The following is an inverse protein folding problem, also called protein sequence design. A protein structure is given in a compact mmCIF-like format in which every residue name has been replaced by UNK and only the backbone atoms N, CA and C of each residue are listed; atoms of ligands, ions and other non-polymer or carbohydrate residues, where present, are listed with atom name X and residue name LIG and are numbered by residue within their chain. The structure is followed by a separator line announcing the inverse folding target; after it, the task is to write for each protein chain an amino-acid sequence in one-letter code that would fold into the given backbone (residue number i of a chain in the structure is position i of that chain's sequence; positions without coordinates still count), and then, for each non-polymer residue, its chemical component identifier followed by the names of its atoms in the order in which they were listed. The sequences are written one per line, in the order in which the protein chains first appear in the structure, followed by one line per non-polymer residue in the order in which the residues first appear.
data_IF_137819932352
#
_entry.id   IF_137819932352
#
_cell.length_a   1.000
_cell.length_b   1.000
_cell.length_c   1.000
_cell.angle_alpha   90.00
_cell.angle_beta   90.00
_cell.angle_gamma   90.00
#
_symmetry.space_group_name_H-M   'P 1'
#
loop_
_entity.id
_entity.type
_entity.pdbx_description
1 polymer ?
#
# COMPACT_ATOMS: atom_id res chain seq x y z
N UNK A 1 -5.53 13.73 -19.40
CA UNK A 1 -4.07 13.24 -18.36
C UNK A 1 -5.28 12.97 -17.36
N UNK A 2 -4.64 12.10 -16.22
CA UNK A 2 -4.95 11.86 -15.15
C UNK A 2 -3.99 11.91 -14.16
N UNK A 3 -4.34 12.84 -12.90
CA UNK A 3 -3.30 13.24 -12.06
C UNK A 3 -3.71 11.61 -10.78
N UNK A 4 -3.77 10.60 -11.34
CA UNK A 4 -3.41 9.40 -10.57
C UNK A 4 -2.01 9.24 -9.97
N UNK A 5 -1.48 9.29 -8.83
CA UNK A 5 -0.48 9.14 -8.35
C UNK A 5 -0.31 7.44 -7.68
N UNK A 6 0.99 6.47 -7.85
CA UNK A 6 0.78 5.44 -6.97
C UNK A 6 2.10 5.14 -6.19
N UNK A 7 2.28 4.38 -5.38
CA UNK A 7 3.31 4.06 -4.59
C UNK A 7 2.93 2.83 -4.00
N UNK A 8 3.84 2.08 -3.47
CA UNK A 8 4.39 0.84 -2.67
C UNK A 8 5.36 1.25 -1.50
N UNK A 9 4.33 0.96 -0.37
CA UNK A 9 4.37 1.22 0.44
C UNK A 9 4.77 -0.27 2.21
N UNK A 10 5.63 0.37 3.44
CA UNK A 10 5.22 -1.11 4.11
C UNK A 10 4.09 -0.56 5.06
N UNK A 11 3.26 -1.99 5.08
CA UNK A 11 2.34 -1.89 6.13
C UNK A 11 2.98 -2.13 7.80
N UNK A 12 2.81 -1.31 8.38
CA UNK A 12 3.32 -1.29 9.48
C UNK A 12 2.26 -1.62 11.08
N UNK A 13 0.77 -1.00 10.55
CA UNK A 13 -0.04 -1.41 11.85
C UNK A 13 -1.38 -1.65 10.89
N UNK A 14 -2.11 -2.24 11.28
CA UNK A 14 -3.56 -2.30 10.93
C UNK A 14 -4.89 -1.69 12.34
N UNK A 15 -5.38 -0.64 12.31
CA UNK A 15 -6.10 -0.43 13.46
C UNK A 15 -7.35 0.29 13.18
N UNK A 16 -8.60 -0.84 12.89
CA UNK A 16 -9.57 -0.52 12.21
C UNK A 16 -9.79 0.05 10.95
N UNK A 17 -10.32 1.15 10.40
CA UNK A 17 -10.35 1.77 9.60
C UNK A 17 -9.12 2.63 9.08
N UNK A 18 -8.09 2.47 10.10
CA UNK A 18 -6.46 2.98 9.95
C UNK A 18 -5.24 2.57 9.42
N UNK A 19 -4.66 2.41 8.57
CA UNK A 19 -3.56 2.05 7.95
C UNK A 19 -2.41 2.60 8.60
N UNK A 20 -1.56 2.50 9.51
CA UNK A 20 0.07 3.33 9.36
C UNK A 20 0.98 2.58 8.45
N UNK A 21 1.71 3.70 7.69
CA UNK A 21 1.96 2.84 6.75
C UNK A 21 3.51 3.88 6.67
N UNK A 22 5.09 3.15 6.00
CA UNK A 22 5.72 4.03 5.94
C UNK A 22 6.32 3.91 4.43
N UNK A 23 6.81 5.31 3.78
CA UNK A 23 7.26 5.32 1.98
C UNK A 23 6.13 5.93 1.32
N UNK A 24 4.89 6.86 1.90
CA UNK A 24 4.12 7.65 1.27
C UNK A 24 4.68 8.91 1.11
N UNK A 25 4.53 9.78 -0.44
CA UNK A 25 4.87 10.60 -0.94
C UNK A 25 3.50 11.62 -1.03
N UNK A 26 2.70 11.21 -0.26
CA UNK A 26 1.90 11.95 -0.54
C UNK A 26 1.80 13.35 0.40
N UNK A 27 1.10 14.50 -0.20
CA UNK A 27 1.01 15.48 1.15
C UNK A 27 -0.17 15.09 2.16
N UNK A 28 -0.09 15.48 3.31
CA UNK A 28 -1.44 15.63 4.12
C UNK A 28 -2.85 16.06 3.79
N UNK A 29 -3.40 15.16 3.80
CA UNK A 29 -5.03 15.23 3.24
C UNK A 29 -5.12 14.89 1.97
N UNK A 30 -4.02 14.59 1.50
CA UNK A 30 -4.45 13.77 -0.31
C UNK A 30 -5.20 13.15 -0.24
N UNK A 31 -6.20 13.00 -1.25
CA UNK A 31 -7.25 11.82 -1.20
C UNK A 31 -6.67 10.31 -1.72
N UNK A 32 -7.16 9.27 -1.24
CA UNK A 32 -7.12 7.69 -1.56
C UNK A 32 -8.43 7.22 -2.15
N UNK A 33 -7.83 6.86 -3.86
CA UNK A 33 -8.18 6.44 -4.63
C UNK A 33 -8.68 5.04 -4.41
N UNK A 34 -7.68 4.49 -3.85
CA UNK A 34 -7.68 2.37 -3.95
C UNK A 34 -6.33 1.94 -3.15
N UNK A 35 -6.48 0.60 -2.72
CA UNK A 35 -5.71 0.17 -2.00
C UNK A 35 -5.24 -1.45 -2.16
N UNK A 36 -4.00 -1.76 -3.03
CA UNK A 36 -4.05 -3.43 -2.99
C UNK A 36 -2.87 -4.16 -2.07
N UNK A 37 -2.72 -5.33 -1.88
CA UNK A 37 -2.25 -6.40 -1.50
C UNK A 37 -0.60 -6.20 -2.46
N UNK A 38 0.34 -5.90 -1.52
CA UNK A 38 1.31 -5.97 -2.98
C UNK A 38 2.02 -7.79 -2.86
N UNK A 39 2.13 -8.15 -4.13
CA UNK A 39 2.46 -9.48 -4.38
C UNK A 39 4.03 -9.15 -4.87
N UNK A 40 4.83 -10.44 -4.26
CA UNK A 40 6.18 -10.70 -4.61
C UNK A 40 6.38 -11.19 -6.29
N UNK A 41 5.62 -12.06 -6.34
CA UNK A 41 5.16 -13.16 -7.15
C UNK A 41 4.89 -12.11 -8.58
N UNK A 42 4.15 -11.14 -8.84
CA UNK A 42 3.33 -10.27 -9.50
C UNK A 42 4.23 -8.97 -9.74
N UNK A 43 4.82 -8.46 -8.91
CA UNK A 43 5.58 -7.19 -8.32
C UNK A 43 7.16 -7.63 -8.26
N UNK A 44 7.75 -6.03 -8.02
CA UNK A 44 9.16 -6.66 -7.64
C UNK A 44 10.05 -6.70 -6.86
N UNK A 45 9.31 -6.83 -5.76
CA UNK A 45 10.21 -6.47 -4.18
C UNK A 45 9.96 -7.68 -3.72
N UNK A 46 11.04 -8.37 -3.91
CA UNK A 46 11.00 -9.79 -3.57
C UNK A 46 10.36 -10.06 -2.22
N UNK A 47 11.18 -9.57 -1.66
CA UNK A 47 10.71 -10.18 0.19
C UNK A 47 9.36 -9.55 0.56
N UNK A 48 8.64 -9.14 -0.31
CA UNK A 48 7.23 -8.63 -0.04
C UNK A 48 6.36 -9.88 0.84
N UNK A 49 5.78 -9.67 2.20
CA UNK A 49 4.93 -10.69 2.39
C UNK A 49 3.12 -10.04 1.68
N UNK A 50 2.09 -10.88 1.17
CA UNK A 50 1.07 -11.22 1.25
C UNK A 50 -0.06 -10.98 2.57
N UNK A 51 -0.11 -10.57 3.06
CA UNK A 51 -0.98 -10.70 4.29
C UNK A 51 -2.41 -10.98 4.18
N UNK A 52 -3.06 -10.58 3.24
CA UNK A 52 -4.63 -10.31 2.45
C UNK A 52 -5.09 -11.87 1.92
N UNK A 53 -4.51 -12.79 1.93
CA UNK A 53 -4.51 -14.54 1.21
C UNK A 53 -4.53 -15.08 2.56
N UNK A 54 -5.18 -15.57 3.48
CA UNK A 54 -4.80 -16.73 4.42
C UNK A 54 -5.06 -18.14 3.78
N UNK A 55 -3.97 -19.00 4.08
CA UNK A 55 -4.10 -20.28 3.42
C UNK A 55 -5.91 -20.83 4.85
#
# INVERSE_FOLDING_TARGET
PNPIAFCVVELLEVKENRLLVRGIDALDGSPLLDIKPYSSDLDSVPAARIGWFKK
#
